data_IF_607969291320
#
_entry.id   IF_607969291320
#
_cell.length_a   1.000
_cell.length_b   1.000
_cell.length_c   1.000
_cell.angle_alpha   90.00
_cell.angle_beta   90.00
_cell.angle_gamma   90.00
#
_symmetry.space_group_name_H-M   'P 1'
#
loop_
_entity.id
_entity.type
_entity.pdbx_description
1 polymer ?
#
# COMPACT_ATOMS: atom_id res chain seq x y z
N UNK A 1 25.48 0.45 3.85
CA UNK A 1 24.85 -0.16 2.56
C UNK A 1 26.05 0.00 1.54
N UNK A 2 26.88 -0.34 0.79
CA UNK A 2 27.47 0.00 -0.21
C UNK A 2 27.11 0.92 -1.11
N UNK A 3 27.74 1.96 -1.79
CA UNK A 3 26.62 2.95 -2.64
C UNK A 3 26.29 2.46 -3.89
N UNK A 4 25.35 1.86 -4.57
CA UNK A 4 25.09 1.82 -5.76
C UNK A 4 25.48 2.40 -6.88
N UNK A 5 25.66 2.11 -8.08
CA UNK A 5 26.03 2.21 -9.47
C UNK A 5 25.04 3.94 -9.46
N UNK A 6 25.92 4.81 -9.72
CA UNK A 6 24.68 6.36 -9.86
C UNK A 6 24.67 6.91 -8.98
N UNK A 7 24.37 6.71 -7.34
CA UNK A 7 24.11 6.99 -6.08
C UNK A 7 22.73 6.53 -5.70
N UNK A 8 22.17 5.77 -6.66
CA UNK A 8 20.73 5.23 -5.93
C UNK A 8 21.18 4.03 -5.28
N UNK A 9 20.57 4.26 -4.04
CA UNK A 9 20.83 3.41 -2.72
C UNK A 9 19.25 3.45 -1.99
N UNK A 10 18.42 2.62 -1.99
CA UNK A 10 17.57 2.26 -1.20
C UNK A 10 17.89 3.12 0.64
N UNK A 11 16.89 3.73 0.86
CA UNK A 11 17.04 4.34 2.62
C UNK A 11 16.65 3.58 3.51
N UNK A 12 16.99 2.27 4.25
CA UNK A 12 16.28 1.15 4.65
C UNK A 12 16.59 1.65 5.94
N UNK A 13 15.60 1.28 6.65
CA UNK A 13 15.55 1.35 7.92
C UNK A 13 15.16 0.21 9.36
N UNK A 14 15.30 -0.06 10.32
CA UNK A 14 15.09 -0.91 10.97
C UNK A 14 14.17 0.00 12.23
N UNK A 15 13.17 -0.40 12.87
CA UNK A 15 12.36 0.61 13.42
C UNK A 15 11.42 -0.03 14.86
N UNK A 16 11.31 -0.10 16.15
CA UNK A 16 10.99 -0.66 17.33
C UNK A 16 10.26 0.36 17.67
N UNK A 17 8.74 -0.51 17.87
CA UNK A 17 7.60 -0.02 18.74
C UNK A 17 6.83 -1.39 19.29
N UNK A 18 6.97 -0.87 20.47
CA UNK A 18 6.53 -2.22 21.48
C UNK A 18 4.91 -2.55 21.31
N UNK A 19 4.14 -1.22 20.98
CA UNK A 19 2.74 -1.18 20.80
C UNK A 19 2.39 -1.99 19.03
N UNK A 20 3.20 -1.97 18.15
CA UNK A 20 3.40 -2.20 17.15
C UNK A 20 3.29 -3.97 16.98
N UNK A 21 2.27 -4.62 16.00
CA UNK A 21 2.23 -5.92 15.87
C UNK A 21 3.27 -6.76 15.24
N UNK A 22 2.63 -7.95 14.88
CA UNK A 22 3.94 -9.06 14.27
C UNK A 22 4.19 -8.43 12.75
N UNK A 23 5.67 -7.94 12.64
CA UNK A 23 6.19 -7.40 11.11
C UNK A 23 7.40 -8.22 10.70
N UNK A 24 7.78 -8.11 9.48
CA UNK A 24 8.90 -8.77 8.49
C UNK A 24 9.64 -9.03 9.70
N UNK A 25 9.96 -8.36 10.57
CA UNK A 25 11.16 -8.99 11.45
C UNK A 25 10.74 -9.51 12.91
N UNK A 26 9.39 -9.99 13.11
CA UNK A 26 9.05 -9.97 14.19
C UNK A 26 8.08 -9.20 15.09
N UNK A 27 7.48 -9.53 16.27
CA UNK A 27 6.92 -8.25 17.03
C UNK A 27 7.50 -7.07 17.65
N UNK A 28 7.03 -6.39 17.20
CA UNK A 28 7.84 -4.93 17.69
C UNK A 28 8.50 -4.29 16.86
N UNK A 29 9.26 -5.05 15.68
CA UNK A 29 9.71 -4.53 15.13
C UNK A 29 9.97 -4.35 13.42
N UNK A 30 9.92 -3.56 12.83
CA UNK A 30 9.82 -3.46 11.17
C UNK A 30 10.65 -2.74 10.53
N UNK A 31 10.52 -3.24 9.30
CA UNK A 31 11.72 -2.55 8.26
C UNK A 31 11.20 -1.28 7.95
N UNK A 32 11.98 0.10 7.97
CA UNK A 32 11.48 0.94 7.16
C UNK A 32 12.14 1.08 5.63
N UNK A 33 12.01 1.92 4.49
CA UNK A 33 12.75 2.27 3.51
C UNK A 33 11.86 1.53 2.13
N UNK A 34 11.26 0.60 2.81
CA UNK A 34 10.80 -0.56 1.59
C UNK A 34 9.26 0.06 1.51
N UNK A 35 9.34 0.48 0.36
CA UNK A 35 7.52 1.11 -0.36
C UNK A 35 7.14 -0.05 -0.98
N UNK A 36 5.75 -0.57 0.07
CA UNK A 36 4.66 -1.40 -0.47
C UNK A 36 3.61 -1.08 -0.31
N UNK A 37 2.27 -1.61 -1.33
CA UNK A 37 1.12 -1.51 -1.76
C UNK A 37 0.58 -2.29 -0.78
N UNK A 38 -0.87 -2.54 0.29
CA UNK A 38 -1.06 -3.67 0.91
C UNK A 38 -3.00 -3.14 0.90
N UNK A 39 -3.30 -4.11 1.15
CA UNK A 39 -5.20 -4.03 1.56
C UNK A 39 -5.10 -2.88 3.01
N UNK A 40 -5.75 -1.72 2.60
CA UNK A 40 -6.34 -1.31 4.07
C UNK A 40 -7.91 -1.13 3.82
N UNK A 41 -7.84 -0.85 5.38
CA UNK A 41 -9.79 -0.52 5.68
C UNK A 41 -10.45 0.73 5.12
N UNK A 42 -11.86 0.20 5.37
CA UNK A 42 -12.68 1.08 4.83
C UNK A 42 -12.85 2.43 5.89
N UNK A 43 -12.59 3.77 5.94
CA UNK A 43 -13.11 4.55 6.17
C UNK A 43 -14.38 5.49 6.44
N UNK A 44 -14.67 5.94 7.05
CA UNK A 44 -16.04 7.02 7.02
C UNK A 44 -15.62 8.17 6.08
N UNK A 45 -14.62 8.75 6.56
CA UNK A 45 -14.36 10.13 5.54
C UNK A 45 -14.23 9.49 4.08
N UNK A 46 -13.43 8.72 3.38
CA UNK A 46 -13.78 8.30 2.25
C UNK A 46 -14.11 7.52 1.31
N UNK A 47 -15.11 6.49 1.91
CA UNK A 47 -15.61 5.48 2.06
C UNK A 47 -17.26 5.80 2.42
N UNK A 48 -17.57 6.59 3.17
CA UNK A 48 -18.65 6.94 3.39
C UNK A 48 -19.57 5.37 4.63
N UNK A 49 -18.47 4.92 4.65
CA UNK A 49 -18.69 3.75 5.46
C UNK A 49 -17.27 2.87 6.34
N UNK A 50 -17.50 2.79 7.64
CA UNK A 50 -16.18 1.74 7.99
C UNK A 50 -16.25 0.13 7.91
N UNK A 51 -15.56 -0.60 7.64
CA UNK A 51 -15.28 -1.47 6.83
C UNK A 51 -14.05 -1.76 7.49
N UNK A 52 -13.83 -3.62 7.67
CA UNK A 52 -11.87 -4.38 7.95
C UNK A 52 -11.63 -4.39 6.52
N UNK A 53 -10.38 -4.87 6.76
CA UNK A 53 -9.85 -5.99 4.86
C UNK A 53 -10.41 -7.29 5.69
N UNK A 54 -10.98 -7.60 4.63
CA UNK A 54 -11.78 -8.81 4.41
C UNK A 54 -11.27 -9.76 3.46
N UNK A 55 -9.91 -9.75 2.39
CA UNK A 55 -9.29 -9.78 1.19
C UNK A 55 -10.41 -10.13 0.50
N UNK A 56 -11.40 -9.52 -0.20
CA UNK A 56 -12.40 -9.57 -0.86
C UNK A 56 -12.21 -8.12 -1.63
N UNK A 57 -13.07 -8.02 -3.49
CA UNK A 57 -12.91 -6.91 -4.02
C UNK A 57 -13.77 -5.77 -2.93
N UNK A 58 -14.07 -5.82 -2.15
CA UNK A 58 -14.42 -4.24 -1.47
C UNK A 58 -13.67 -3.78 -0.71
N UNK A 59 -12.08 -4.65 -0.43
CA UNK A 59 -11.19 -3.99 0.44
C UNK A 59 -10.67 -3.07 -0.55
N UNK A 60 -9.89 -2.13 0.38
CA UNK A 60 -8.93 -0.54 -0.14
C UNK A 60 -7.42 -0.79 -0.76
N UNK A 61 -6.85 -0.11 -1.00
CA UNK A 61 -5.60 -0.55 -1.08
C UNK A 61 -4.42 0.70 -1.10
N UNK A 62 -3.14 0.86 -0.30
CA UNK A 62 -2.69 1.82 0.28
C UNK A 62 -1.22 1.68 -0.17
N UNK A 63 -0.67 2.46 -0.49
CA UNK A 63 0.60 2.68 -0.66
C UNK A 63 1.87 3.27 0.53
N UNK A 64 2.21 2.69 1.12
CA UNK A 64 3.22 3.21 2.31
C UNK A 64 1.84 4.28 2.97
N UNK A 65 0.87 3.00 3.48
CA UNK A 65 0.07 3.78 4.36
C UNK A 65 -1.16 5.38 3.68
N UNK A 66 -0.73 5.53 2.63
CA UNK A 66 -1.40 6.41 2.25
C UNK A 66 -2.34 5.67 1.38
N UNK A 67 -3.62 6.23 1.13
CA UNK A 67 -4.84 5.50 0.26
C UNK A 67 -4.67 5.74 -1.28
N UNK A 68 -5.26 4.87 -1.41
CA UNK A 68 -5.34 5.03 -3.18
C UNK A 68 -6.71 5.04 -3.55
N UNK A 69 -6.90 5.73 -4.56
CA UNK A 69 -7.96 6.46 -4.69
C UNK A 69 -7.85 6.20 -6.61
N UNK A 70 -8.64 5.26 -7.39
CA UNK A 70 -9.57 4.91 -8.36
C UNK A 70 -9.25 5.89 -9.30
N UNK A 71 -8.36 6.73 -10.10
CA UNK A 71 -8.65 8.06 -10.88
C UNK A 71 -9.48 7.26 -12.31
N UNK A 72 -9.08 5.76 -12.76
CA UNK A 72 -10.07 5.45 -13.98
C UNK A 72 -9.66 3.68 -14.02
N UNK A 73 -10.68 3.44 -14.86
CA UNK A 73 -10.75 1.78 -14.32
C UNK A 73 -11.85 1.20 -13.50
N UNK A 74 -11.86 0.06 -13.32
CA UNK A 74 -13.23 -0.25 -11.65
C UNK A 74 -11.88 -0.67 -10.90
N UNK A 75 -12.39 -0.12 -9.44
CA UNK A 75 -11.47 -0.42 -8.19
C UNK A 75 -11.56 -1.42 -8.09
N UNK A 76 -9.86 -2.06 -7.51
CA UNK A 76 -9.85 -3.54 -7.21
C UNK A 76 -9.38 -4.28 -8.66
N UNK A 77 -9.81 -4.03 -9.88
CA UNK A 77 -10.04 -4.85 -11.35
C UNK A 77 -8.42 -4.21 -12.55
N UNK A 78 -8.15 -5.25 -12.77
CA UNK A 78 -6.85 -5.01 -13.87
C UNK A 78 -7.13 -3.84 -14.52
N UNK A 79 -6.57 -2.84 -15.13
CA UNK A 79 -6.06 -1.82 -15.56
C UNK A 79 -6.58 -0.50 -14.99
N UNK A 80 -7.03 -0.80 -13.98
CA UNK A 80 -6.98 0.63 -12.45
C UNK A 80 -6.28 1.28 -12.60
N UNK A 81 -5.95 2.54 -12.56
CA UNK A 81 -5.29 3.31 -12.38
C UNK A 81 -5.50 4.22 -11.05
N UNK A 82 -4.18 4.10 -9.83
CA UNK A 82 -4.70 5.36 -9.11
C UNK A 82 -3.94 6.28 -8.79
N UNK A 83 -4.25 7.18 -8.15
CA UNK A 83 -3.01 8.06 -7.20
C UNK A 83 -3.81 8.16 -5.60
N UNK A 84 -2.47 8.87 -4.71
CA UNK A 84 -2.38 8.47 -3.83
C UNK A 84 -3.48 9.93 -3.33
N UNK A 85 -4.33 9.81 -2.09
CA UNK A 85 -5.39 11.08 -1.49
C UNK A 85 -4.92 11.87 -1.13
N UNK A 86 -3.28 12.32 -1.07
CA UNK A 86 -2.77 13.32 -1.06
C UNK A 86 -1.57 13.50 -1.94
N UNK A 87 -1.81 13.82 -3.43
CA UNK A 87 -1.20 13.65 -4.17
C UNK A 87 0.03 13.91 -4.26
N UNK A 88 0.97 12.97 -4.13
CA UNK A 88 2.66 12.46 -4.46
C UNK A 88 3.12 12.59 -6.01
N UNK A 89 2.44 12.94 -6.73
CA UNK A 89 2.83 12.60 -8.29
C UNK A 89 2.71 10.86 -8.48
N UNK A 90 2.49 9.96 -7.46
CA UNK A 90 2.63 8.81 -8.27
C UNK A 90 1.62 8.07 -8.76
N UNK A 91 2.40 7.48 -10.24
CA UNK A 91 1.09 6.53 -10.77
C UNK A 91 0.84 5.31 -10.81
N UNK A 92 0.16 4.95 -9.93
CA UNK A 92 0.23 3.61 -9.67
C UNK A 92 -0.83 2.52 -10.60
N UNK A 93 -0.72 1.85 -10.83
CA UNK A 93 -1.73 0.67 -11.73
C UNK A 93 -2.17 -0.99 -11.94
N UNK A 94 -2.92 -1.24 -11.51
CA UNK A 94 -2.87 -2.60 -11.62
C UNK A 94 -3.19 -3.43 -12.80
N UNK A 95 -2.27 -4.33 -12.44
CA UNK A 95 -1.85 -5.53 -13.63
C UNK A 95 -2.36 -6.87 -13.64
N UNK A 96 -2.30 -7.46 -12.24
CA UNK A 96 -2.92 -8.38 -12.41
C UNK A 96 -4.64 -9.05 -12.98
N UNK A 97 -4.34 -9.81 -13.13
CA UNK A 97 -5.53 -10.78 -13.84
C UNK A 97 -6.70 -11.15 -13.21
N UNK A 98 -7.80 -11.36 -13.10
CA UNK A 98 -8.98 -11.99 -12.42
C UNK A 98 -8.67 -13.27 -13.30
N UNK A 99 -8.40 -14.26 -12.73
CA UNK A 99 -8.75 -15.45 -13.61
C UNK A 99 -10.40 -16.27 -12.21
N UNK A 100 -11.17 -15.65 -13.25
CA UNK A 100 -12.67 -16.18 -12.77
C UNK A 100 -13.18 -16.39 -13.61
N UNK A 101 -13.12 -17.29 -14.55
CA UNK A 101 -14.17 -17.83 -15.40
C UNK A 101 -15.27 -18.70 -14.39
#
# INVERSE_FOLDING_TARGET
MPPGISGMKPELSINYNSNSGNGLLGVGFGLGGLSAIHRCSKTIAIDGVKGGVNYDDNDRYCLDGQRLIAISGQDGKSGSEYRTEIETFSRVKFTGQSLDS
#
